data_IF_719908155049
#
_entry.id   IF_719908155049
#
_cell.length_a   1.000
_cell.length_b   1.000
_cell.length_c   1.000
_cell.angle_alpha   90.00
_cell.angle_beta   90.00
_cell.angle_gamma   90.00
#
_symmetry.space_group_name_H-M   'P 1'
#
loop_
_entity.id
_entity.type
_entity.pdbx_description
1 polymer ?
#
# COMPACT_ATOMS: atom_id res chain seq x y z
N UNK A 1 -11.05 7.07 6.02
CA UNK A 1 -10.25 8.85 5.94
C UNK A 1 -8.72 8.60 6.74
N UNK A 2 -8.26 7.92 7.10
CA UNK A 2 -7.28 7.90 7.68
C UNK A 2 -5.91 7.49 7.00
N UNK A 3 -6.19 6.93 5.92
CA UNK A 3 -5.25 6.56 4.53
C UNK A 3 -4.51 7.48 4.02
N UNK A 4 -4.69 8.85 4.44
CA UNK A 4 -4.55 9.78 3.56
C UNK A 4 -2.89 10.28 3.41
N UNK A 5 -2.39 9.52 4.76
CA UNK A 5 -0.85 9.68 4.75
C UNK A 5 -0.26 7.96 4.81
N UNK A 6 0.22 7.79 3.98
CA UNK A 6 0.64 5.96 4.10
C UNK A 6 1.49 5.73 5.18
N UNK A 7 1.27 4.80 5.60
CA UNK A 7 1.38 4.87 6.99
C UNK A 7 0.96 5.29 8.32
N UNK A 8 0.87 6.35 8.28
CA UNK A 8 0.10 6.78 9.38
C UNK A 8 -1.04 6.55 10.10
N UNK A 9 -2.15 6.46 8.82
CA UNK A 9 -3.31 5.51 9.49
C UNK A 9 -3.55 4.55 10.81
N UNK A 10 -2.69 3.61 9.47
CA UNK A 10 -2.54 2.42 10.34
C UNK A 10 -1.66 2.39 11.80
N UNK A 11 -0.79 3.03 11.59
CA UNK A 11 -0.06 3.46 13.23
C UNK A 11 -1.17 3.86 14.25
N UNK A 12 -2.04 4.86 14.05
CA UNK A 12 -3.04 5.35 14.99
C UNK A 12 -4.08 3.99 15.13
N UNK A 13 -4.46 3.83 14.20
CA UNK A 13 -5.60 2.37 13.65
C UNK A 13 -4.96 1.24 15.18
N UNK A 14 -3.90 1.02 15.15
CA UNK A 14 -3.10 0.02 16.12
C UNK A 14 -2.82 0.42 17.19
N UNK A 15 -2.66 1.75 17.72
CA UNK A 15 -2.45 1.89 19.19
C UNK A 15 -4.13 2.02 19.41
N UNK A 16 -5.47 2.67 18.52
CA UNK A 16 -6.81 2.51 19.24
C UNK A 16 -7.12 1.05 19.12
N UNK A 17 -6.48 0.50 18.20
CA UNK A 17 -7.16 -1.24 18.50
C UNK A 17 -6.30 -1.78 20.05
N UNK A 18 -5.43 -1.38 20.25
CA UNK A 18 -4.94 -1.72 21.13
C UNK A 18 -5.58 -1.67 22.46
N UNK A 19 -5.51 0.05 22.79
CA UNK A 19 -6.24 0.49 23.70
C UNK A 19 -8.00 0.05 24.05
N UNK A 20 -8.16 0.03 23.09
CA UNK A 20 -10.01 -0.59 22.83
C UNK A 20 -10.21 -2.05 23.63
N UNK A 21 -8.93 -3.01 22.98
CA UNK A 21 -9.22 -4.12 23.03
C UNK A 21 -8.87 -4.52 24.22
N UNK A 22 -7.46 -3.28 25.15
CA UNK A 22 -7.42 -3.64 26.84
C UNK A 22 -8.55 -2.82 27.18
N UNK A 23 -9.54 -2.15 26.93
CA UNK A 23 -10.51 -1.58 27.53
C UNK A 23 -11.54 -2.37 27.91
N UNK A 24 -11.99 -3.28 26.89
CA UNK A 24 -12.97 -4.35 26.36
C UNK A 24 -12.77 -5.76 27.65
N UNK A 25 -11.87 -5.83 28.25
CA UNK A 25 -11.36 -6.67 28.87
C UNK A 25 -11.04 -6.09 30.42
N UNK A 26 -11.57 -4.83 30.86
CA UNK A 26 -11.28 -3.94 32.29
C UNK A 26 -11.73 -5.17 33.49
N UNK A 27 -11.05 -5.35 34.12
CA UNK A 27 -11.46 -6.35 35.30
C UNK A 27 -10.87 -7.94 35.18
N UNK A 28 -10.56 -8.51 33.97
CA UNK A 28 -9.79 -9.42 33.49
C UNK A 28 -8.26 -9.07 34.36
N UNK A 29 -7.60 -10.25 34.41
CA UNK A 29 -6.07 -10.38 35.07
C UNK A 29 -5.35 -10.13 33.85
N UNK A 30 -4.25 -9.06 33.91
CA UNK A 30 -3.32 -8.41 32.60
C UNK A 30 -2.77 -9.31 31.81
N UNK A 31 -1.89 -10.19 32.85
CA UNK A 31 -1.42 -11.15 32.20
C UNK A 31 -1.99 -12.46 31.64
N UNK A 32 -3.24 -12.91 31.89
CA UNK A 32 -3.43 -14.23 31.66
C UNK A 32 -4.68 -13.75 30.23
N UNK A 33 -4.84 -12.51 30.60
CA UNK A 33 -6.33 -12.37 29.79
C UNK A 33 -6.44 -11.53 28.87
N UNK A 34 -5.79 -9.97 29.12
CA UNK A 34 -5.41 -8.88 28.47
C UNK A 34 -4.35 -8.57 27.49
N UNK A 35 -3.21 -8.61 28.13
CA UNK A 35 -2.35 -9.18 27.20
C UNK A 35 -2.46 -10.20 26.35
N UNK A 36 -2.70 -11.01 26.19
CA UNK A 36 -2.82 -11.99 25.27
C UNK A 36 -3.48 -12.01 24.12
N UNK A 37 -4.66 -11.17 24.55
CA UNK A 37 -5.79 -10.86 23.48
C UNK A 37 -5.75 -9.91 23.06
N UNK A 38 -5.09 -9.08 23.28
CA UNK A 38 -4.73 -7.53 22.82
C UNK A 38 -3.60 -7.87 21.73
N UNK A 39 -2.50 -9.10 21.93
CA UNK A 39 -1.48 -9.68 20.61
C UNK A 39 -2.24 -9.88 19.57
N UNK A 40 -3.35 -11.15 20.02
CA UNK A 40 -4.07 -11.48 19.18
C UNK A 40 -4.72 -10.69 18.20
N UNK A 41 -5.20 -9.95 18.61
CA UNK A 41 -6.15 -8.66 17.65
C UNK A 41 -4.86 -7.57 17.01
N UNK A 42 -4.08 -7.61 17.32
CA UNK A 42 -3.07 -6.94 16.92
C UNK A 42 -2.47 -7.33 15.96
N UNK A 43 -2.37 -8.66 16.00
CA UNK A 43 -1.49 -9.40 15.23
C UNK A 43 -2.51 -9.86 14.08
N UNK A 44 -3.70 -9.93 14.24
CA UNK A 44 -4.93 -9.77 13.03
C UNK A 44 -5.24 -8.80 12.49
N UNK A 45 -4.79 -7.58 12.77
CA UNK A 45 -4.90 -6.23 12.72
C UNK A 45 -3.79 -6.24 11.38
N UNK A 46 -2.34 -6.54 12.06
CA UNK A 46 -1.24 -6.54 11.18
C UNK A 46 -0.79 -7.05 9.71
N UNK A 47 -1.70 -8.56 10.21
CA UNK A 47 -2.34 -9.09 8.71
C UNK A 47 -3.18 -8.34 7.59
N UNK A 48 -3.94 -7.81 8.22
CA UNK A 48 -5.05 -7.05 7.26
C UNK A 48 -4.31 -5.87 6.45
N UNK A 49 -3.37 -4.94 7.59
CA UNK A 49 -2.55 -4.20 7.11
C UNK A 49 -1.39 -4.27 6.01
N UNK A 50 -0.87 -5.71 6.20
CA UNK A 50 -0.09 -6.24 5.21
C UNK A 50 -0.83 -6.33 3.48
N UNK A 51 -1.71 -6.56 3.64
CA UNK A 51 -2.59 -7.05 2.68
C UNK A 51 -3.02 -5.30 1.85
N UNK A 52 -3.75 -4.92 2.90
CA UNK A 52 -4.10 -3.54 2.41
C UNK A 52 -3.31 -2.56 1.67
N UNK A 53 -1.94 -2.54 2.57
CA UNK A 53 -0.82 -1.39 2.32
C UNK A 53 -0.28 -2.05 1.14
N UNK A 54 0.14 -3.27 0.68
CA UNK A 54 0.53 -3.73 -0.33
C UNK A 54 0.15 -4.41 -1.71
N UNK A 55 -0.92 -5.17 -1.40
CA UNK A 55 -1.87 -5.69 -2.25
C UNK A 55 -2.69 -4.92 -2.60
N UNK A 56 -3.62 -4.37 -1.67
CA UNK A 56 -5.03 -3.71 -2.52
C UNK A 56 -4.82 -2.41 -2.99
N UNK A 57 -3.67 -1.62 -2.70
CA UNK A 57 -3.08 -0.57 -2.99
C UNK A 57 -2.59 -0.87 -4.28
N UNK A 58 -1.81 -1.56 -4.40
CA UNK A 58 -0.86 -1.54 -5.88
C UNK A 58 -1.67 -2.02 -6.86
N UNK A 59 -3.07 -2.81 -6.70
CA UNK A 59 -4.06 -3.18 -7.41
C UNK A 59 -4.99 -1.99 -7.96
N UNK A 60 -5.05 -1.22 -6.79
CA UNK A 60 -6.19 -0.13 -7.36
C UNK A 60 -5.34 0.54 -7.90
N UNK A 61 -4.23 1.09 -7.84
CA UNK A 61 -3.67 2.09 -8.61
C UNK A 61 -3.04 1.30 -10.08
N UNK A 62 -2.92 0.27 -10.61
CA UNK A 62 -2.73 -0.77 -11.57
C UNK A 62 -4.26 -0.25 -12.20
N UNK A 63 -5.14 -0.72 -11.63
CA UNK A 63 -6.81 0.10 -12.41
C UNK A 63 -6.91 1.40 -12.62
N UNK A 64 -6.08 2.43 -11.71
CA UNK A 64 -6.53 3.45 -11.90
C UNK A 64 -5.51 3.99 -13.21
N UNK A 65 -4.36 3.62 -13.52
CA UNK A 65 -3.48 3.49 -14.84
C UNK A 65 -3.40 2.70 -15.68
N UNK A 66 -4.26 1.56 -15.95
CA UNK A 66 -4.73 0.94 -16.76
C UNK A 66 -3.50 -0.12 -17.27
N UNK A 67 -2.55 -0.08 -16.19
CA UNK A 67 -1.30 -0.91 -16.11
C UNK A 67 -0.99 -2.54 -15.28
N UNK A 68 -0.11 -3.29 -15.07
CA UNK A 68 -0.69 -4.38 -14.69
C UNK A 68 -0.13 -4.30 -13.26
N UNK A 69 -1.01 -5.19 -12.19
CA UNK A 69 -0.55 -4.90 -10.51
C UNK A 69 1.25 -5.26 -10.65
N UNK A 70 1.72 -6.15 -11.28
CA UNK A 70 3.13 -6.57 -11.19
C UNK A 70 3.88 -5.36 -11.52
N UNK A 71 3.47 -4.78 -12.72
CA UNK A 71 4.35 -3.59 -13.35
C UNK A 71 4.16 -1.89 -12.34
N UNK A 72 3.05 -1.56 -11.45
CA UNK A 72 3.45 -1.00 -10.56
C UNK A 72 4.00 -0.96 -9.37
N UNK A 73 3.95 -2.48 -8.79
CA UNK A 73 4.38 -2.59 -7.56
C UNK A 73 6.25 -3.07 -8.08
N UNK A 74 6.47 -3.28 -8.76
CA UNK A 74 8.04 -3.25 -9.15
C UNK A 74 8.43 -1.50 -9.74
N UNK A 75 7.85 -0.75 -10.26
CA UNK A 75 7.97 0.63 -10.72
C UNK A 75 7.92 1.37 -8.74
N UNK A 76 7.73 1.23 -8.50
CA UNK A 76 7.09 1.54 -6.43
C UNK A 76 8.50 1.29 -6.26
N UNK A 77 9.21 -0.51 -5.95
CA UNK A 77 10.04 -0.99 -5.37
C UNK A 77 11.61 -0.02 -5.90
N UNK A 78 11.20 0.02 -7.48
CA UNK A 78 12.38 0.56 -8.01
C UNK A 78 12.85 2.04 -7.11
N UNK A 79 12.01 2.85 -7.50
CA UNK A 79 11.59 4.23 -7.10
C UNK A 79 11.94 4.33 -5.54
N UNK A 80 11.27 3.67 -4.63
CA UNK A 80 11.67 3.12 -2.98
C UNK A 80 12.87 2.87 -3.01
N UNK A 81 13.80 2.14 -3.96
CA UNK A 81 15.33 1.88 -3.65
C UNK A 81 16.18 3.11 -4.19
N UNK A 82 15.47 3.96 -5.07
CA UNK A 82 16.86 4.42 -5.68
C UNK A 82 16.23 6.15 -4.66
N UNK A 83 15.02 6.43 -4.18
CA UNK A 83 15.07 7.75 -3.58
C UNK A 83 13.81 7.83 -2.19
N UNK A 84 13.88 6.60 -1.78
CA UNK A 84 13.51 6.28 -0.60
C UNK A 84 11.32 6.59 -0.54
N UNK A 85 11.34 6.76 0.46
CA UNK A 85 9.57 7.20 0.93
C UNK A 85 9.26 7.97 -0.28
N UNK A 86 9.78 9.21 -0.81
CA UNK A 86 9.36 10.23 -1.65
C UNK A 86 9.41 9.94 -2.85
N UNK A 87 10.38 8.83 -3.47
CA UNK A 87 9.88 7.92 -4.52
C UNK A 87 8.98 7.00 -4.11
N UNK A 88 8.74 6.29 -3.28
CA UNK A 88 7.50 5.63 -3.59
C UNK A 88 6.28 6.37 -3.82
N UNK A 89 6.18 7.84 -3.25
CA UNK A 89 5.01 8.59 -3.56
C UNK A 89 4.56 9.06 -5.02
N UNK A 90 5.66 9.42 -5.46
CA UNK A 90 5.71 9.92 -7.29
C UNK A 90 6.07 8.97 -8.05
N UNK A 91 6.59 7.70 -7.88
CA UNK A 91 5.99 6.80 -8.42
C UNK A 91 5.16 6.47 -9.54
N UNK A 92 4.38 6.07 -9.30
CA UNK A 92 3.33 5.76 -10.26
C UNK A 92 3.11 6.90 -10.81
N UNK A 93 3.00 8.48 -10.88
CA UNK A 93 2.51 9.41 -11.33
C UNK A 93 3.62 9.39 -12.65
N UNK A 94 4.66 9.35 -11.91
CA UNK A 94 5.76 9.31 -13.20
C UNK A 94 6.12 8.59 -13.93
N UNK A 95 5.58 7.12 -13.70
CA UNK A 95 5.62 6.24 -14.75
C UNK A 95 4.27 6.48 -15.61
N UNK A 96 3.30 6.86 -14.78
CA UNK A 96 2.32 7.40 -16.35
C UNK A 96 2.37 8.32 -17.34
N UNK A 97 3.51 9.43 -16.63
CA UNK A 97 3.67 10.36 -17.33
C UNK A 97 4.62 9.70 -18.65
N UNK A 98 5.75 8.74 -18.05
CA UNK A 98 6.98 8.27 -18.86
C UNK A 98 5.52 7.32 -20.17
N UNK A 99 4.80 7.09 -19.65
CA UNK A 99 3.73 6.21 -20.25
C UNK A 99 3.06 6.74 -21.76
N UNK A 100 2.91 7.68 -21.38
CA UNK A 100 1.70 8.72 -22.26
C UNK A 100 2.90 9.30 -23.58
N UNK A 101 4.07 9.86 -22.68
CA UNK A 101 4.99 10.14 -23.71
C UNK A 101 5.18 9.09 -24.44
N UNK A 102 5.39 8.33 -24.07
CA UNK A 102 6.12 6.95 -25.11
C UNK A 102 4.64 6.56 -25.93
N UNK A 103 3.69 7.09 -25.66
CA UNK A 103 2.63 6.51 -26.38
C UNK A 103 2.79 7.50 -27.69
N UNK A 104 2.59 8.53 -27.43
CA UNK A 104 2.64 9.89 -28.46
C UNK A 104 3.90 10.56 -29.59
N UNK A 105 4.93 10.28 -28.40
CA UNK A 105 5.86 10.57 -29.41
C UNK A 105 6.91 9.14 -30.14
N UNK A 106 6.50 7.67 -29.92
CA UNK A 106 6.67 6.50 -30.40
C UNK A 106 5.98 5.63 -30.74
N UNK A 107 5.12 5.91 -30.97
CA UNK A 107 3.74 4.72 -31.53
C UNK A 107 4.24 3.78 -31.95
N UNK A 108 5.20 3.49 -32.23
CA UNK A 108 5.61 2.16 -33.65
C UNK A 108 6.41 1.53 -32.90
N UNK A 109 7.26 1.81 -31.63
CA UNK A 109 8.12 1.32 -31.04
C UNK A 109 7.22 -0.48 -29.99
N UNK A 110 7.89 -1.37 -30.31
CA UNK A 110 7.15 -2.28 -29.80
C UNK A 110 7.02 -3.07 -28.54
N UNK A 111 8.00 -2.42 -27.42
CA UNK A 111 7.64 -2.19 -25.86
C UNK A 111 6.51 -1.30 -25.79
N UNK A 112 6.98 -0.01 -26.11
CA UNK A 112 6.09 1.01 -26.39
C UNK A 112 4.19 0.43 -26.33
N UNK A 113 4.09 -0.10 -27.57
CA UNK A 113 2.75 -0.79 -27.86
C UNK A 113 2.27 -1.26 -26.65
N UNK A 114 3.52 -2.31 -26.42
CA UNK A 114 3.10 -4.11 -25.29
C UNK A 114 2.17 -3.01 -24.20
N UNK A 115 3.19 -2.04 -23.43
CA UNK A 115 2.66 -1.33 -22.31
C UNK A 115 1.95 -0.24 -22.13
N UNK A 116 1.52 -0.18 -23.24
CA UNK A 116 0.41 1.31 -23.60
C UNK A 116 -0.95 0.72 -24.13
N UNK A 117 -0.95 -0.96 -24.61
CA UNK A 117 -2.08 -1.58 -25.08
C UNK A 117 -3.15 -1.50 -24.53
N UNK A 118 -3.44 -1.15 -22.85
CA UNK A 118 -4.61 -1.39 -22.26
C UNK A 118 -4.93 0.05 -22.16
N UNK A 119 -4.30 1.24 -22.45
CA UNK A 119 -4.63 2.48 -22.69
C UNK A 119 -4.90 3.18 -24.29
#
# INVERSE_FOLDING_TARGET
VLNIIPYIGPLIASVLAAILTMLSNLGADFQTVILPTTIYVLIGFWIVQIIDNNLSTTIIFSKSVSSHPLEIFLVILIAGFLSGILGMIVAVPLYTILKVIGKEFFPENKVIKLLTKDI
#
